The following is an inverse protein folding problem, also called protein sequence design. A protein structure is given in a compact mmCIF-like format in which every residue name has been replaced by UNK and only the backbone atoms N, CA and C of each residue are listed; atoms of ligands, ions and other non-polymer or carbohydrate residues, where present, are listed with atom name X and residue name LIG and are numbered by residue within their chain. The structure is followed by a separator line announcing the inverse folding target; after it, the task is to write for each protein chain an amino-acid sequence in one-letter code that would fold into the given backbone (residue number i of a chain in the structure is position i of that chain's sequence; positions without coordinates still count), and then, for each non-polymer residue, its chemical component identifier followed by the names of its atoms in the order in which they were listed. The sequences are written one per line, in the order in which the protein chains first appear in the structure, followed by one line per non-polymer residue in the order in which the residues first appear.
data_IF_691387068565
#
_entry.id   IF_691387068565
#
_cell.length_a   1.000
_cell.length_b   1.000
_cell.length_c   1.000
_cell.angle_alpha   90.00
_cell.angle_beta   90.00
_cell.angle_gamma   90.00
#
_symmetry.space_group_name_H-M   'P 1'
#
loop_
_entity.id
_entity.type
_entity.pdbx_description
1 polymer ?
#
# COMPACT_ATOMS: atom_id res chain seq x y z
N UNK A 1 12.35 -2.73 30.09
CA UNK A 1 11.64 -1.50 30.07
C UNK A 1 10.34 -1.74 29.41
N UNK A 2 9.49 -1.96 30.03
CA UNK A 2 8.06 -2.69 29.41
C UNK A 2 7.44 -1.92 28.55
N UNK A 3 7.02 -2.46 27.42
CA UNK A 3 6.52 -1.32 26.36
C UNK A 3 4.93 -1.64 26.65
N UNK A 4 3.88 -0.86 26.26
CA UNK A 4 2.75 -1.33 26.40
C UNK A 4 2.07 -0.87 24.65
N UNK A 5 1.24 -1.80 24.47
CA UNK A 5 0.73 -2.31 23.20
C UNK A 5 -0.90 -2.16 23.47
N UNK A 6 -1.25 -0.97 22.66
CA UNK A 6 -2.91 -1.30 22.52
C UNK A 6 -3.31 -1.79 21.19
N UNK A 7 -4.14 -2.97 21.64
CA UNK A 7 -4.58 -4.12 20.33
C UNK A 7 -5.81 -3.68 19.94
N UNK A 8 -6.45 -3.48 18.93
CA UNK A 8 -7.22 -3.47 18.39
C UNK A 8 -7.66 -4.23 16.94
N UNK A 9 -8.74 -5.20 16.82
CA UNK A 9 -9.03 -5.81 15.74
C UNK A 9 -10.31 -5.72 15.26
N UNK A 10 -10.85 -5.15 13.91
CA UNK A 10 -11.82 -4.85 13.25
C UNK A 10 -12.80 -6.11 12.80
N UNK A 11 -13.42 -6.66 13.13
CA UNK A 11 -13.90 -8.37 13.12
C UNK A 11 -14.04 -8.80 11.64
N UNK A 12 -14.86 -7.63 10.80
CA UNK A 12 -15.61 -7.35 10.04
C UNK A 12 -14.39 -7.21 8.72
N UNK A 13 -13.19 -6.84 9.00
CA UNK A 13 -12.15 -6.06 8.08
C UNK A 13 -12.05 -7.14 7.16
N UNK A 14 -11.78 -6.79 5.60
CA UNK A 14 -11.62 -8.02 4.66
C UNK A 14 -12.43 -8.46 4.13
N UNK A 15 -13.73 -8.67 4.33
CA UNK A 15 -14.48 -9.58 4.31
C UNK A 15 -15.00 -9.21 2.45
N UNK A 16 -15.24 -7.82 2.17
CA UNK A 16 -15.89 -7.30 0.96
C UNK A 16 -15.08 -7.43 -0.24
N UNK A 17 -13.87 -7.76 0.40
CA UNK A 17 -12.58 -7.75 -0.98
C UNK A 17 -12.64 -9.32 -1.28
N UNK A 18 -13.37 -10.09 -0.58
CA UNK A 18 -12.93 -11.70 -1.28
C UNK A 18 -13.92 -12.16 -1.94
N UNK A 19 -15.11 -10.85 -1.76
CA UNK A 19 -16.67 -11.33 -2.64
C UNK A 19 -16.84 -10.33 -3.64
N UNK A 20 -15.95 -9.46 -3.99
CA UNK A 20 -15.67 -8.90 -5.27
C UNK A 20 -16.67 -7.08 -4.89
N UNK A 21 -17.23 -6.62 -3.10
CA UNK A 21 -17.44 -5.91 -3.24
C UNK A 21 -16.86 -4.50 -2.78
N UNK A 22 -15.51 -4.56 -3.14
CA UNK A 22 -14.37 -3.58 -3.01
C UNK A 22 -14.40 -2.55 -2.11
N UNK A 23 -14.87 -3.12 -0.62
CA UNK A 23 -14.67 -2.57 0.99
C UNK A 23 -15.84 -3.40 1.34
N UNK A 24 -16.11 -3.42 2.65
CA UNK A 24 -16.76 -3.95 3.80
C UNK A 24 -17.62 -2.82 4.24
N UNK A 25 -17.96 -1.38 3.69
CA UNK A 25 -18.58 -0.59 4.34
C UNK A 25 -19.67 -0.62 3.75
N UNK A 26 -20.81 -0.54 4.47
CA UNK A 26 -21.76 -0.73 4.03
C UNK A 26 -22.56 -1.65 3.44
N UNK A 27 -21.59 -2.63 3.45
CA UNK A 27 -21.97 -3.39 2.75
C UNK A 27 -21.99 -5.41 3.40
N UNK A 28 -22.00 -5.12 4.40
CA UNK A 28 -21.65 -6.31 5.38
C UNK A 28 -22.30 -7.81 5.23
N UNK A 29 -23.71 -7.14 5.34
CA UNK A 29 -24.98 -8.27 4.78
C UNK A 29 -24.86 -9.24 3.69
N UNK A 30 -24.54 -8.09 2.60
CA UNK A 30 -24.26 -8.72 1.19
C UNK A 30 -22.97 -9.33 1.19
N UNK A 31 -22.17 -9.10 1.81
CA UNK A 31 -20.50 -10.02 1.98
C UNK A 31 -21.04 -11.02 2.47
N UNK A 32 -21.73 -11.23 3.23
CA UNK A 32 -21.78 -12.60 4.02
C UNK A 32 -23.04 -13.73 3.51
N UNK A 33 -23.74 -12.47 2.38
CA UNK A 33 -24.89 -13.58 1.79
C UNK A 33 -23.95 -14.01 0.23
N UNK A 34 -23.24 -13.53 -0.03
CA UNK A 34 -21.84 -14.28 -1.41
C UNK A 34 -21.13 -14.86 -0.56
N UNK A 35 -20.97 -15.26 0.83
CA UNK A 35 -20.32 -16.35 1.63
C UNK A 35 -18.40 -15.57 1.81
N UNK A 36 -18.75 -14.63 2.70
CA UNK A 36 -17.43 -13.66 2.85
C UNK A 36 -17.04 -14.35 4.09
N UNK A 37 -15.76 -15.29 4.34
CA UNK A 37 -15.61 -15.73 6.12
C UNK A 37 -14.57 -13.79 6.30
N UNK A 38 -14.85 -13.88 8.19
CA UNK A 38 -13.59 -12.82 8.61
C UNK A 38 -11.95 -13.15 8.37
N UNK A 39 -11.28 -12.03 7.48
CA UNK A 39 -9.90 -12.44 7.68
C UNK A 39 -8.71 -12.10 8.63
N UNK A 40 -9.05 -10.66 8.91
CA UNK A 40 -9.16 -9.75 9.83
C UNK A 40 -8.48 -11.13 11.28
N UNK A 41 -9.36 -11.63 11.65
CA UNK A 41 -8.89 -12.02 13.01
C UNK A 41 -7.72 -13.19 12.59
N UNK A 42 -7.56 -14.25 11.74
CA UNK A 42 -6.26 -14.94 11.37
C UNK A 42 -5.13 -14.16 11.27
N UNK A 43 -5.24 -13.17 10.68
CA UNK A 43 -4.09 -12.59 10.18
C UNK A 43 -3.74 -11.48 11.56
N UNK A 44 -4.36 -11.15 12.82
CA UNK A 44 -4.17 -10.43 13.82
C UNK A 44 -3.93 -11.92 14.39
N UNK A 45 -3.98 -13.34 14.61
CA UNK A 45 -3.59 -14.15 15.30
C UNK A 45 -1.96 -14.55 15.15
N UNK A 46 -2.12 -14.58 13.83
CA UNK A 46 -0.61 -14.99 12.68
C UNK A 46 0.49 -13.74 13.41
N UNK A 47 -0.03 -12.39 12.74
CA UNK A 47 0.90 -11.60 13.28
C UNK A 47 1.59 -11.65 15.07
N UNK A 48 0.68 -11.77 15.96
CA UNK A 48 0.97 -11.95 17.25
C UNK A 48 1.78 -13.47 17.53
N UNK A 49 1.28 -14.25 16.94
CA UNK A 49 1.80 -15.58 17.09
C UNK A 49 3.49 -15.65 16.77
N UNK A 50 3.22 -14.99 15.34
CA UNK A 50 4.71 -15.35 14.75
C UNK A 50 5.69 -14.02 15.47
N UNK A 51 5.68 -12.96 15.82
CA UNK A 51 5.91 -11.98 16.90
C UNK A 51 6.48 -13.23 18.33
N UNK A 52 5.68 -14.09 18.81
CA UNK A 52 5.81 -14.48 20.41
C UNK A 52 7.04 -15.61 19.68
N UNK A 53 6.78 -16.48 18.39
CA UNK A 53 7.53 -17.01 18.31
C UNK A 53 9.01 -17.08 18.22
N UNK A 54 9.64 -15.40 17.32
CA UNK A 54 10.18 -15.13 16.99
C UNK A 54 11.39 -14.01 17.80
N UNK A 55 10.19 -13.64 18.49
CA UNK A 55 10.71 -12.41 19.71
C UNK A 55 10.36 -12.69 21.31
N UNK A 56 9.97 -13.66 21.57
CA UNK A 56 9.44 -14.14 22.80
C UNK A 56 10.03 -13.33 23.91
N UNK A 57 11.39 -12.74 23.98
CA UNK A 57 11.98 -12.11 24.76
C UNK A 57 11.80 -10.30 25.64
N UNK A 58 10.78 -9.81 24.09
CA UNK A 58 10.33 -8.95 24.46
C UNK A 58 9.35 -8.30 25.26
N UNK A 59 9.27 -7.31 26.47
CA UNK A 59 8.79 -7.03 27.39
C UNK A 59 7.72 -6.14 27.31
N UNK A 60 6.30 -7.32 26.81
CA UNK A 60 5.14 -6.22 26.20
C UNK A 60 3.97 -6.35 27.15
N UNK A 61 3.66 -5.42 27.54
CA UNK A 61 1.86 -5.31 28.33
C UNK A 61 0.83 -4.75 27.41
N UNK A 62 0.47 -6.11 27.22
CA UNK A 62 -0.95 -5.57 25.86
C UNK A 62 -2.10 -4.96 26.86
N UNK A 63 -3.00 -4.27 25.92
CA UNK A 63 -4.12 -3.90 26.28
C UNK A 63 -5.22 -3.50 24.94
N UNK A 64 -6.15 -4.27 25.42
CA UNK A 64 -7.24 -4.64 23.86
C UNK A 64 -8.57 -4.56 24.58
N UNK A 65 -9.39 -5.09 23.64
CA UNK A 65 -11.06 -5.19 23.72
C UNK A 65 -11.58 -5.96 23.69
N UNK A 66 -12.64 -6.41 24.31
CA UNK A 66 -13.06 -7.79 24.49
C UNK A 66 -13.31 -8.62 23.52
N UNK A 67 -13.25 -10.05 23.57
CA UNK A 67 -14.19 -11.06 22.21
C UNK A 67 -13.27 -10.77 20.95
N UNK A 68 -13.77 -10.82 19.93
CA UNK A 68 -13.21 -10.82 18.95
C UNK A 68 -12.57 -9.83 18.22
N UNK A 69 -12.96 -8.40 19.28
CA UNK A 69 -11.86 -7.05 19.01
C UNK A 69 -10.63 -6.90 19.73
N UNK A 70 -10.13 -8.50 19.72
CA UNK A 70 -9.09 -8.32 20.15
C UNK A 70 -8.05 -9.61 21.41
N UNK A 71 -8.72 -9.64 22.11
CA UNK A 71 -8.69 -10.61 23.23
C UNK A 71 -8.74 -12.18 22.76
N UNK A 72 -9.87 -12.58 22.40
CA UNK A 72 -10.02 -13.54 21.13
C UNK A 72 -8.68 -14.23 20.40
N UNK A 73 -8.15 -13.01 19.51
CA UNK A 73 -6.95 -13.23 18.57
C UNK A 73 -6.03 -13.05 19.93
N UNK A 74 -5.54 -12.81 20.96
CA UNK A 74 -4.40 -12.58 21.34
C UNK A 74 -4.37 -13.81 22.46
N UNK A 75 -5.34 -14.48 22.76
CA UNK A 75 -5.64 -15.96 23.42
C UNK A 75 -5.14 -16.85 22.81
N UNK A 76 -5.55 -16.71 21.25
CA UNK A 76 -5.63 -17.56 20.50
C UNK A 76 -4.01 -17.88 19.72
N UNK A 77 -3.42 -16.30 20.06
CA UNK A 77 -2.21 -16.31 19.50
C UNK A 77 -0.62 -17.04 20.66
N UNK A 78 -1.35 -17.18 21.72
CA UNK A 78 -0.59 -17.80 22.96
C UNK A 78 -0.03 -16.47 24.19
N UNK A 79 -0.45 -15.53 24.08
CA UNK A 79 -0.14 -14.30 25.05
C UNK A 79 -1.41 -14.96 26.26
N UNK A 80 -0.14 -14.81 27.42
CA UNK A 80 -0.69 -15.26 28.50
C UNK A 80 -1.84 -13.77 28.99
N UNK A 81 -0.91 -12.87 29.45
CA UNK A 81 -1.76 -11.46 30.42
C UNK A 81 -1.66 -10.35 29.14
N UNK A 82 -3.18 -10.23 29.25
CA UNK A 82 -3.41 -8.89 28.60
C UNK A 82 -4.46 -7.97 29.78
N UNK A 83 -4.77 -6.63 29.08
CA UNK A 83 -5.80 -6.24 29.97
C UNK A 83 -6.81 -5.88 28.93
N UNK A 84 -8.43 -6.07 29.53
CA UNK A 84 -9.02 -5.57 28.79
C UNK A 84 -9.84 -4.17 29.33
N UNK A 85 -9.40 -3.40 28.22
CA UNK A 85 -9.76 -1.60 28.15
C UNK A 85 -11.15 -1.37 27.77
N UNK A 86 -11.55 -2.26 26.89
CA UNK A 86 -13.36 -1.69 26.68
C UNK A 86 -14.24 -3.47 26.11
N UNK A 87 -15.23 -3.46 26.16
CA UNK A 87 -16.10 -4.27 26.33
C UNK A 87 -16.95 -3.70 24.98
N UNK A 88 -16.38 -4.82 23.83
CA UNK A 88 -17.52 -4.59 22.94
C UNK A 88 -18.78 -4.65 22.46
N UNK A 89 -19.80 -4.72 21.90
CA UNK A 89 -21.31 -5.38 21.74
C UNK A 89 -20.66 -6.62 20.55
N UNK A 90 -21.57 -7.82 20.44
CA UNK A 90 -21.14 -9.07 19.81
C UNK A 90 -21.52 -8.46 18.56
N UNK A 91 -22.11 -7.01 17.95
CA UNK A 91 -22.37 -6.29 16.57
C UNK A 91 -21.51 -5.19 16.28
N UNK A 92 -20.20 -5.60 16.34
CA UNK A 92 -19.67 -4.17 16.47
C UNK A 92 -19.69 -3.02 15.15
N UNK A 93 -18.97 -2.12 15.24
CA UNK A 93 -19.23 -0.55 14.80
C UNK A 93 -17.85 0.38 14.50
N UNK A 94 -17.69 1.42 13.91
CA UNK A 94 -16.85 2.58 13.81
C UNK A 94 -16.64 2.56 15.12
N UNK A 95 -17.69 3.14 15.83
CA UNK A 95 -17.71 3.90 17.17
C UNK A 95 -16.86 2.66 18.18
N UNK A 96 -16.86 1.79 18.07
CA UNK A 96 -16.06 0.55 18.92
C UNK A 96 -14.24 0.96 19.22
N UNK A 97 -14.12 0.48 17.69
CA UNK A 97 -12.81 1.14 17.04
C UNK A 97 -12.28 2.34 17.90
N UNK A 98 -13.32 3.70 17.67
CA UNK A 98 -13.18 5.15 18.31
C UNK A 98 -13.05 5.25 19.91
N UNK A 99 -13.65 4.16 20.22
CA UNK A 99 -14.02 3.87 22.02
C UNK A 99 -13.30 3.44 22.48
N UNK A 100 -12.59 2.06 21.96
CA UNK A 100 -11.23 1.41 22.37
C UNK A 100 -10.05 2.68 22.34
N UNK A 101 -9.66 2.90 20.83
CA UNK A 101 -8.76 4.03 21.07
C UNK A 101 -8.78 5.45 22.05
N UNK A 102 -9.81 5.51 22.54
CA UNK A 102 -10.12 6.70 23.52
C UNK A 102 -9.18 6.00 24.76
N UNK A 103 -9.59 4.48 25.40
CA UNK A 103 -8.80 3.97 26.45
C UNK A 103 -7.29 3.83 26.30
N UNK A 104 -6.96 2.89 24.78
CA UNK A 104 -5.87 3.44 24.66
C UNK A 104 -4.83 4.61 25.25
N UNK A 105 -5.44 5.70 24.96
CA UNK A 105 -4.69 7.30 25.37
C UNK A 105 -5.23 6.83 27.15
N UNK A 106 -6.67 6.53 27.79
CA UNK A 106 -6.29 6.84 29.04
C UNK A 106 -5.15 5.93 29.64
N UNK A 107 -4.89 4.87 28.94
CA UNK A 107 -3.40 4.22 29.43
C UNK A 107 -2.23 4.16 29.07
N UNK A 108 -2.25 5.25 28.05
CA UNK A 108 -1.12 5.69 27.80
C UNK A 108 -0.15 4.50 27.22
N UNK A 109 -0.66 3.96 26.25
CA UNK A 109 -0.15 2.91 25.27
C UNK A 109 0.90 3.61 24.45
N UNK A 110 2.26 3.05 24.46
CA UNK A 110 3.30 3.69 23.97
C UNK A 110 2.92 3.22 22.05
N UNK A 111 2.57 2.40 21.32
CA UNK A 111 1.77 2.01 20.03
C UNK A 111 0.44 1.61 19.96
N UNK A 112 -0.47 1.66 19.25
CA UNK A 112 -1.57 1.21 18.43
C UNK A 112 -1.50 -0.51 17.21
N UNK A 113 -1.27 -1.32 17.73
CA UNK A 113 -0.65 -2.35 16.95
C UNK A 113 -2.77 -2.81 16.47
N UNK A 114 -3.12 -2.17 15.31
CA UNK A 114 -4.12 -2.81 14.80
C UNK A 114 -4.40 -3.68 13.82
N UNK A 115 -5.66 -4.17 13.53
CA UNK A 115 -5.76 -5.20 12.34
C UNK A 115 -6.93 -4.91 11.54
N UNK A 116 -6.91 -4.23 10.30
CA UNK A 116 -7.91 -3.97 9.45
C UNK A 116 -7.59 -2.97 8.08
N UNK A 117 -8.55 -2.34 7.81
CA UNK A 117 -8.38 -1.94 6.51
C UNK A 117 -8.38 -0.08 6.86
N UNK A 118 -8.21 0.81 5.68
CA UNK A 118 -7.83 2.13 5.27
C UNK A 118 -9.11 2.65 6.55
N UNK A 119 -10.46 1.87 6.39
CA UNK A 119 -11.46 2.49 6.69
C UNK A 119 -11.05 2.62 8.81
N UNK A 120 -10.92 1.04 9.00
CA UNK A 120 -10.19 1.00 10.57
C UNK A 120 -8.82 1.90 10.78
N UNK A 121 -7.98 2.18 9.61
CA UNK A 121 -7.36 3.41 10.07
C UNK A 121 -7.64 4.91 10.48
N UNK A 122 -8.56 5.50 9.48
CA UNK A 122 -9.64 6.45 9.46
C UNK A 122 -10.08 6.60 10.70
N UNK A 123 -10.64 5.40 11.23
CA UNK A 123 -11.16 5.76 12.45
C UNK A 123 -10.54 5.99 13.75
N UNK A 124 -9.41 5.09 13.45
CA UNK A 124 -8.50 5.05 14.84
C UNK A 124 -7.86 6.62 14.99
N UNK A 125 -7.41 7.12 13.60
CA UNK A 125 -7.04 8.26 13.34
C UNK A 125 -7.68 9.39 13.95
N UNK A 126 -8.92 9.18 13.47
CA UNK A 126 -10.20 10.16 14.29
C UNK A 126 -10.36 10.12 15.75
N UNK A 127 -9.90 9.50 16.25
CA UNK A 127 -9.48 9.17 18.07
C UNK A 127 -8.65 8.92 18.45
N UNK A 128 -7.14 8.96 17.46
CA UNK A 128 -6.21 9.64 18.56
C UNK A 128 -5.23 10.81 18.02
N UNK A 129 -5.82 10.95 16.42
CA UNK A 129 -4.78 12.16 15.76
C UNK A 129 -3.18 11.22 15.37
N UNK A 130 -2.30 12.50 16.09
CA UNK A 130 -1.02 12.43 16.27
C UNK A 130 -0.27 12.46 17.15
N UNK A 131 -1.38 11.54 18.38
CA UNK A 131 -0.91 11.64 19.81
C UNK A 131 0.09 9.94 20.41
N UNK A 132 -0.47 9.22 19.29
CA UNK A 132 0.04 7.46 19.53
C UNK A 132 0.43 7.10 18.35
N UNK A 133 1.43 6.33 18.08
CA UNK A 133 2.19 5.88 16.67
C UNK A 133 1.27 4.72 16.30
N UNK A 134 0.79 4.60 15.06
CA UNK A 134 -0.29 3.50 14.83
C UNK A 134 0.98 2.27 13.71
N UNK A 135 0.52 1.44 13.72
CA UNK A 135 0.87 0.05 12.97
C UNK A 135 -0.43 -0.87 12.81
N UNK A 136 -0.42 -0.70 11.44
CA UNK A 136 -1.70 -1.76 11.18
C UNK A 136 -1.41 -2.97 10.38
N UNK A 137 -1.91 -4.27 10.51
CA UNK A 137 -1.64 -5.47 9.92
C UNK A 137 -2.81 -5.54 9.07
N UNK A 138 -2.63 -5.85 7.58
CA UNK A 138 -3.03 -5.21 6.77
C UNK A 138 -4.45 -6.39 6.50
N UNK A 139 -5.76 -6.25 6.64
CA UNK A 139 -6.56 -7.26 6.48
C UNK A 139 -6.57 -7.51 5.38
N UNK A 140 -6.83 -7.00 4.48
CA UNK A 140 -7.36 -6.85 2.90
C UNK A 140 -6.46 -6.51 2.20
N UNK A 141 -6.68 -6.35 0.85
CA UNK A 141 -5.87 -6.26 -0.59
C UNK A 141 -5.73 -4.83 -1.23
N UNK A 142 -6.43 -4.00 -0.65
CA UNK A 142 -6.25 -2.47 -1.13
C UNK A 142 -6.26 -1.69 -0.06
N UNK A 143 -4.79 -1.69 0.41
CA UNK A 143 -4.55 -0.63 1.72
C UNK A 143 -3.75 0.42 0.90
N UNK A 144 -3.74 1.77 1.15
CA UNK A 144 -3.69 3.22 1.19
C UNK A 144 -2.68 3.72 1.80
N UNK A 145 -2.70 3.61 3.08
CA UNK A 145 -2.47 4.38 4.16
C UNK A 145 -1.02 4.04 4.67
N UNK A 146 0.40 5.03 4.79
CA UNK A 146 1.23 4.73 5.19
C UNK A 146 1.91 4.15 6.53
N UNK A 147 0.50 3.41 7.33
CA UNK A 147 0.80 2.98 8.44
C UNK A 147 0.46 0.88 8.50
N UNK A 148 0.34 0.50 7.75
CA UNK A 148 0.06 -0.87 7.20
C UNK A 148 1.64 -1.40 7.13
N UNK A 149 2.17 -2.27 7.54
CA UNK A 149 2.85 -3.52 7.96
C UNK A 149 2.55 -4.00 6.14
N UNK A 150 3.83 -4.36 5.10
CA UNK A 150 3.67 -5.11 4.01
C UNK A 150 2.59 -6.39 4.47
N UNK A 151 3.33 -6.97 5.14
CA UNK A 151 2.33 -8.15 5.34
C UNK A 151 2.49 -8.97 7.09
N UNK A 152 1.94 -9.87 7.50
CA UNK A 152 1.90 -10.31 8.67
C UNK A 152 3.30 -10.35 9.30
N UNK A 153 4.14 -10.95 8.55
CA UNK A 153 5.78 -11.61 9.48
C UNK A 153 6.10 -10.01 9.17
N UNK A 154 6.05 -9.04 8.54
CA UNK A 154 6.72 -7.77 8.49
C UNK A 154 6.33 -6.79 9.64
N UNK A 155 5.02 -6.72 9.61
CA UNK A 155 4.54 -6.32 11.11
C UNK A 155 4.89 -6.78 12.41
N UNK A 156 4.99 -7.96 12.18
CA UNK A 156 5.60 -8.79 13.27
C UNK A 156 6.90 -8.28 13.95
N UNK A 157 8.18 -8.28 12.97
CA UNK A 157 9.02 -7.75 12.73
C UNK A 157 9.01 -6.06 13.14
N UNK A 158 8.63 -5.38 12.55
CA UNK A 158 8.34 -3.41 12.93
C UNK A 158 7.87 -3.95 14.33
N UNK A 159 6.80 -4.71 14.77
CA UNK A 159 6.58 -4.56 16.19
C UNK A 159 8.04 -4.83 17.06
N UNK A 160 8.52 -5.99 16.89
CA UNK A 160 9.88 -6.27 17.70
C UNK A 160 10.78 -5.00 17.60
N UNK A 161 10.87 -4.34 16.44
CA UNK A 161 11.78 -3.33 16.30
C UNK A 161 11.53 -2.08 17.12
N UNK A 162 10.33 -1.93 17.16
CA UNK A 162 9.78 -0.40 18.13
C UNK A 162 10.09 -1.19 19.58
N UNK A 163 9.62 -2.77 19.47
CA UNK A 163 9.51 -2.71 21.03
C UNK A 163 11.40 -2.64 21.27
N UNK A 164 12.14 -2.83 20.63
CA UNK A 164 13.73 -2.39 20.91
C UNK A 164 14.14 -1.06 20.57
N UNK A 165 13.09 -0.27 20.63
CA UNK A 165 13.57 1.55 20.14
C UNK A 165 14.64 1.31 18.76
N UNK A 166 14.74 0.97 18.28
CA UNK A 166 15.68 0.28 16.58
C UNK A 166 14.56 1.34 15.61
N UNK A 167 13.39 1.07 15.68
CA UNK A 167 12.47 1.93 14.95
C UNK A 167 11.94 3.32 15.33
N UNK A 168 11.94 4.55 14.52
CA UNK A 168 11.34 6.01 14.87
C UNK A 168 9.97 6.09 14.25
N UNK A 169 9.41 7.16 15.69
CA UNK A 169 8.14 7.52 15.07
C UNK A 169 8.28 9.28 13.93
N UNK A 170 7.87 8.46 13.36
CA UNK A 170 7.32 9.73 11.61
C UNK A 170 5.76 9.88 11.66
N UNK A 171 5.81 10.93 10.86
CA UNK A 171 4.63 11.06 9.56
C UNK A 171 4.43 10.18 8.89
N UNK A 172 3.16 9.18 9.14
CA UNK A 172 2.75 8.35 7.62
C UNK A 172 1.29 8.64 7.61
N UNK A 173 0.32 9.36 5.62
CA UNK A 173 -0.21 9.51 5.63
C UNK A 173 -1.51 8.23 5.79
N UNK A 174 -2.94 8.83 5.92
CA UNK A 174 -4.26 8.06 6.14
C UNK A 174 -4.95 8.58 5.42
N UNK A 175 -5.25 7.76 4.31
CA UNK A 175 -5.73 7.78 2.90
C UNK A 175 -7.31 7.49 3.15
N UNK A 176 -8.29 8.13 2.37
CA UNK A 176 -9.97 8.11 2.48
C UNK A 176 -10.15 7.53 0.99
N UNK A 177 -10.63 6.41 1.08
CA UNK A 177 -11.34 6.01 -0.29
C UNK A 177 -13.06 5.76 -0.14
N UNK A 178 -13.41 7.10 -0.88
CA UNK A 178 -14.96 6.71 -1.33
C UNK A 178 -14.88 5.35 -2.06
N UNK A 179 -15.25 4.32 -0.68
CA UNK A 179 -15.64 2.90 -1.53
C UNK A 179 -16.90 3.03 -2.48
N UNK A 180 -17.59 3.84 -2.35
CA UNK A 180 -19.35 3.75 -3.10
C UNK A 180 -18.67 4.71 -4.90
N UNK A 181 -18.00 5.12 -4.50
CA UNK A 181 -17.45 5.70 -6.27
C UNK A 181 -16.74 5.27 -6.82
N UNK A 182 -15.35 4.22 -5.83
CA UNK A 182 -14.91 3.77 -6.30
C UNK A 182 -15.71 1.98 -6.82
N UNK A 183 -16.54 1.73 -6.34
CA UNK A 183 -17.13 0.45 -6.28
C UNK A 183 -18.14 0.42 -8.02
N UNK A 184 -18.74 2.47 -8.49
CA UNK A 184 -18.75 2.93 -9.72
C UNK A 184 -17.56 2.80 -10.93
N UNK A 185 -16.69 2.78 -10.44
CA UNK A 185 -15.02 2.66 -11.27
C UNK A 185 -14.43 4.57 -11.17
N UNK A 186 -15.19 4.91 -10.67
CA UNK A 186 -14.27 6.28 -10.28
C UNK A 186 -12.92 5.95 -9.24
N UNK A 187 -11.89 6.65 -9.34
CA UNK A 187 -10.92 6.38 -8.53
C UNK A 187 -10.39 8.14 -8.03
N UNK A 188 -10.90 7.66 -6.58
CA UNK A 188 -10.77 9.11 -5.58
C UNK A 188 -10.78 8.60 -4.63
N UNK A 189 -9.14 8.64 -3.97
CA UNK A 189 -8.43 8.32 -3.00
C UNK A 189 -7.68 10.19 -2.61
N UNK A 190 -8.31 10.30 -1.13
CA UNK A 190 -7.90 11.74 -1.26
C UNK A 190 -7.09 11.25 0.06
N UNK A 191 -5.97 12.25 0.90
CA UNK A 191 -5.31 12.74 2.23
C UNK A 191 -6.40 12.64 2.82
N UNK A 192 -6.31 11.79 4.01
CA UNK A 192 -7.43 11.95 5.28
C UNK A 192 -6.96 12.80 6.18
N UNK A 193 -5.84 12.59 6.47
CA UNK A 193 -4.92 13.17 7.40
C UNK A 193 -3.40 12.37 7.57
N UNK A 194 -2.60 12.98 8.92
CA UNK A 194 -1.53 12.43 8.90
C UNK A 194 -1.55 11.71 10.27
N UNK A 195 -1.13 10.94 10.10
CA UNK A 195 -0.87 10.30 11.18
C UNK A 195 0.16 9.89 11.77
N UNK A 196 0.70 9.64 13.38
CA UNK A 196 1.92 8.92 13.46
C UNK A 196 2.45 7.62 13.00
N UNK A 197 3.35 6.73 12.39
CA UNK A 197 3.49 5.64 12.12
C UNK A 197 4.87 5.41 12.86
N UNK A 198 5.22 3.89 12.79
CA UNK A 198 6.74 3.78 12.70
C UNK A 198 7.04 3.77 11.59
N UNK A 199 8.32 4.61 11.00
CA UNK A 199 8.62 4.99 10.14
C UNK A 199 10.17 3.85 10.43
N UNK A 200 10.84 3.21 9.50
CA UNK A 200 12.10 2.38 9.71
C UNK A 200 13.08 3.63 9.14
N UNK A 201 13.92 3.72 10.04
CA UNK A 201 14.89 4.88 10.29
C UNK A 201 15.55 4.61 9.07
N UNK A 202 15.64 4.42 7.62
CA UNK A 202 16.31 3.90 7.12
C UNK A 202 17.19 5.35 6.32
N UNK A 203 16.70 6.40 6.84
CA UNK A 203 16.99 7.36 6.55
C UNK A 203 17.57 8.88 7.22
N UNK A 204 18.45 8.41 8.32
CA UNK A 204 19.64 9.18 8.93
C UNK A 204 20.42 8.47 8.74
N UNK A 205 21.69 8.82 8.15
CA UNK A 205 22.91 8.61 8.21
C UNK A 205 23.53 8.44 9.70
N UNK A 206 24.45 7.49 10.17
CA UNK A 206 25.47 6.89 9.23
C UNK A 206 25.75 5.63 9.89
N UNK A 207 26.20 4.55 9.34
CA UNK A 207 26.80 3.03 9.63
C UNK A 207 26.39 1.73 9.96
N UNK A 208 27.11 0.92 8.80
CA UNK A 208 26.66 -0.39 9.04
C UNK A 208 25.94 -0.61 10.01
N UNK A 209 24.82 -1.75 9.65
CA UNK A 209 24.53 -2.95 10.02
C UNK A 209 23.00 -3.13 8.97
N UNK A 210 23.39 -3.91 8.23
CA UNK A 210 22.10 -5.17 6.95
C UNK A 210 20.83 -4.91 7.21
N UNK A 211 20.83 -4.31 6.32
CA UNK A 211 19.27 -4.86 5.30
C UNK A 211 19.34 -6.30 4.74
N UNK A 212 18.67 -7.56 5.50
CA UNK A 212 18.48 -8.91 5.16
C UNK A 212 17.15 -8.93 5.87
N UNK A 213 15.79 -8.95 5.40
CA UNK A 213 15.01 -9.78 5.47
C UNK A 213 14.03 -10.19 4.01
N UNK A 214 14.22 -9.08 3.36
CA UNK A 214 13.00 -9.55 1.99
C UNK A 214 14.21 -9.22 0.45
N UNK A 215 14.15 -10.29 -0.31
CA UNK A 215 15.02 -10.09 -1.46
C UNK A 215 14.29 -9.30 -2.33
N UNK A 216 15.22 -8.39 -3.06
CA UNK A 216 14.67 -7.80 -4.41
C UNK A 216 13.92 -8.54 -4.91
N UNK A 217 13.88 -9.37 -5.20
CA UNK A 217 13.24 -10.49 -6.53
C UNK A 217 11.89 -11.11 -5.70
N UNK A 218 11.93 -10.66 -4.55
CA UNK A 218 10.40 -11.52 -4.08
C UNK A 218 9.51 -10.22 -3.87
N UNK A 219 10.29 -8.91 -3.82
CA UNK A 219 9.09 -7.35 -4.26
C UNK A 219 8.84 -7.59 -5.81
N UNK A 220 9.75 -7.81 -6.56
CA UNK A 220 9.47 -7.95 -8.04
C UNK A 220 8.66 -8.95 -8.16
N UNK A 221 8.37 -10.02 -7.98
CA UNK A 221 7.33 -10.91 -7.60
C UNK A 221 6.22 -10.57 -7.48
N UNK A 222 6.27 -9.87 -6.46
CA UNK A 222 4.75 -9.31 -5.82
C UNK A 222 4.40 -7.97 -6.88
N UNK A 223 5.12 -7.37 -7.48
CA UNK A 223 4.92 -5.93 -8.15
C UNK A 223 4.68 -7.02 -9.70
N UNK A 224 4.84 -8.10 -10.38
CA UNK A 224 4.62 -8.59 -11.34
C UNK A 224 3.16 -9.22 -10.98
N UNK A 225 2.71 -10.05 -9.93
CA UNK A 225 1.38 -10.31 -9.32
C UNK A 225 0.28 -9.28 -9.52
N UNK A 226 0.70 -8.09 -8.85
CA UNK A 226 0.10 -6.75 -8.87
C UNK A 226 -0.54 -6.64 -10.45
N UNK A 227 0.98 -6.27 -11.63
CA UNK A 227 0.55 -5.93 -12.92
C UNK A 227 -0.27 -7.14 -13.55
N UNK A 228 -0.30 -8.43 -13.23
CA UNK A 228 -0.80 -9.57 -13.62
C UNK A 228 -2.61 -9.28 -13.28
N UNK A 229 -3.04 -8.88 -12.14
CA UNK A 229 -4.21 -8.77 -11.44
C UNK A 229 -4.59 -7.20 -12.27
N UNK A 230 -4.10 -6.21 -12.65
CA UNK A 230 -4.64 -4.99 -13.07
C UNK A 230 -4.55 -5.50 -14.52
N UNK A 231 -4.32 -6.31 -15.31
CA UNK A 231 -3.86 -6.98 -17.16
C UNK A 231 -5.38 -8.19 -16.99
N UNK A 232 -5.63 -8.75 -15.83
CA UNK A 232 -7.21 -9.18 -15.95
C UNK A 232 -8.22 -8.46 -15.77
N UNK A 233 -7.81 -8.02 -14.76
CA UNK A 233 -9.50 -6.98 -14.47
C UNK A 233 -9.21 -5.86 -15.78
N UNK A 234 -8.34 -5.18 -16.29
CA UNK A 234 -8.22 -4.23 -17.75
C UNK A 234 -8.21 -5.26 -19.00
N UNK A 235 -9.00 -6.12 -19.70
CA UNK A 235 -8.42 -7.24 -20.67
C UNK A 235 -9.03 -6.14 -21.37
N UNK A 236 -9.69 -5.16 -22.09
CA UNK A 236 -10.01 -4.63 -23.10
C UNK A 236 -8.56 -3.37 -23.16
N UNK A 237 -7.91 -3.20 -22.49
CA UNK A 237 -7.06 -1.77 -22.06
C UNK A 237 -5.29 -2.60 -22.87
N UNK A 238 -5.28 -1.45 -23.97
CA UNK A 238 -3.51 -1.75 -23.98
C UNK A 238 -2.65 -1.43 -22.95
N UNK A 239 -1.61 -1.93 -22.78
CA UNK A 239 -0.54 -1.74 -21.78
C UNK A 239 0.85 -1.67 -22.61
N UNK A 240 1.58 -0.09 -22.33
CA UNK A 240 2.15 0.23 -22.75
C UNK A 240 3.56 0.22 -21.51
N UNK A 241 4.39 -0.68 -22.19
CA UNK A 241 5.41 -1.52 -20.68
C UNK A 241 6.89 -0.24 -21.04
N UNK A 242 6.75 0.14 -20.07
CA UNK A 242 8.15 1.41 -20.30
C UNK A 242 9.99 0.47 -20.26
N UNK A 243 10.33 1.25 -20.07
CA UNK A 243 11.99 0.66 -20.04
C UNK A 243 11.81 0.40 -18.36
N UNK A 244 13.15 -0.50 -18.25
CA UNK A 244 13.99 -0.38 -16.95
C UNK A 244 13.92 -1.84 -16.65
N UNK A 245 14.94 -2.56 -15.74
CA UNK A 245 15.02 -3.71 -15.01
C UNK A 245 14.16 -4.11 -14.59
N UNK A 246 13.34 -3.42 -13.50
CA UNK A 246 11.83 -3.69 -12.85
C UNK A 246 10.63 -4.12 -13.98
N UNK A 247 10.86 -3.10 -15.23
CA UNK A 247 9.45 -3.67 -15.84
C UNK A 247 9.97 -4.91 -16.85
N UNK A 248 11.25 -5.18 -16.77
CA UNK A 248 11.70 -6.29 -17.56
C UNK A 248 11.59 -7.40 -17.44
N UNK A 249 11.62 -7.70 -15.82
CA UNK A 249 12.07 -8.65 -14.84
C UNK A 249 9.63 -9.34 -14.73
N UNK A 250 9.15 -7.86 -15.02
CA UNK A 250 7.41 -8.42 -14.63
C UNK A 250 7.40 -8.55 -15.61
N UNK A 251 7.91 -8.29 -17.05
CA UNK A 251 7.26 -8.63 -18.26
C UNK A 251 7.89 -10.37 -18.59
N UNK A 252 8.76 -10.85 -18.17
CA UNK A 252 8.99 -11.99 -18.48
C UNK A 252 8.19 -12.96 -17.45
N UNK A 253 7.95 -12.90 -15.82
CA UNK A 253 7.02 -13.50 -15.16
C UNK A 253 5.58 -13.64 -15.41
N UNK A 254 4.98 -12.62 -16.51
CA UNK A 254 3.65 -12.78 -17.07
C UNK A 254 3.38 -13.11 -18.64
N UNK A 255 4.85 -13.65 -18.49
CA UNK A 255 5.08 -14.53 -20.11
C UNK A 255 5.04 -13.47 -21.41
N UNK A 256 5.47 -12.25 -21.16
CA UNK A 256 5.40 -11.60 -22.48
C UNK A 256 6.63 -11.31 -22.96
N UNK A 257 7.31 -10.83 -24.04
CA UNK A 257 9.17 -9.90 -24.31
C UNK A 257 8.86 -8.61 -24.06
N UNK A 258 9.99 -7.98 -23.37
CA UNK A 258 9.87 -6.46 -23.40
C UNK A 258 11.46 -6.48 -24.03
N UNK A 259 11.45 -5.21 -24.30
CA UNK A 259 12.91 -4.47 -24.94
C UNK A 259 13.02 -3.26 -23.83
N UNK A 260 14.18 -4.52 -23.28
CA UNK A 260 14.83 -3.12 -21.85
C UNK A 260 15.05 -1.61 -21.69
N UNK A 261 15.43 -1.54 -22.95
CA UNK A 261 15.56 -0.11 -23.28
C UNK A 261 14.22 0.82 -23.88
N UNK A 262 13.07 -0.17 -24.36
CA UNK A 262 12.29 0.51 -25.14
C UNK A 262 11.10 0.60 -24.45
N UNK A 263 10.24 0.85 -25.53
CA UNK A 263 8.57 0.90 -25.03
C UNK A 263 7.61 0.09 -25.85
N UNK A 264 7.11 -1.30 -25.27
CA UNK A 264 6.84 -2.02 -26.17
C UNK A 264 4.61 -1.78 -25.68
N UNK A 265 4.35 -2.64 -26.32
CA UNK A 265 2.79 -2.38 -26.46
C UNK A 265 1.83 -4.13 -25.69
N UNK A 266 1.50 -4.29 -24.94
CA UNK A 266 1.01 -5.33 -24.72
C UNK A 266 -0.75 -5.42 -24.38
N UNK A 267 -1.08 -6.71 -25.35
CA UNK A 267 -2.89 -6.80 -25.32
C UNK A 267 -3.13 -7.93 -25.45
N UNK A 268 -4.32 -8.08 -24.15
CA UNK A 268 -4.31 -9.82 -23.94
C UNK A 268 -3.25 -10.28 -23.63
N UNK A 269 -2.26 -10.28 -22.72
CA UNK A 269 -0.99 -11.24 -22.65
C UNK A 269 -0.35 -11.16 -24.21
N UNK A 270 -0.65 -10.61 -25.06
CA UNK A 270 0.42 -10.79 -26.53
C UNK A 270 0.89 -9.34 -26.63
N UNK A 271 2.29 -9.21 -27.01
CA UNK A 271 3.11 -8.21 -27.85
C UNK A 271 2.38 -7.53 -29.42
N UNK A 272 1.44 -6.80 -28.65
CA UNK A 272 0.96 -5.96 -30.22
C UNK A 272 2.15 -5.43 -30.77
N UNK A 273 2.95 -4.44 -30.24
CA UNK A 273 4.02 -3.75 -30.23
C UNK A 273 5.35 -3.80 -29.84
N UNK A 274 6.57 -3.84 -29.73
CA UNK A 274 7.88 -4.38 -29.85
C UNK A 274 9.09 -2.44 -30.12
N UNK A 275 9.72 -2.20 -29.32
CA UNK A 275 10.36 -1.30 -29.40
C UNK A 275 9.69 0.24 -30.02
N UNK A 276 8.66 0.53 -29.71
CA UNK A 276 7.46 1.66 -30.49
C UNK A 276 8.71 3.24 -30.01
N UNK A 277 8.47 3.46 -31.21
CA UNK A 277 8.57 5.09 -31.09
C UNK A 277 7.52 5.84 -31.07
N UNK A 278 7.33 7.52 -30.90
CA UNK A 278 6.25 7.85 -30.65
C UNK A 278 5.07 7.77 -31.36
N UNK A 279 4.99 7.57 -32.71
CA UNK A 279 4.55 8.01 -34.17
C UNK A 279 3.70 6.21 -34.16
N UNK A 280 4.14 5.52 -33.80
CA UNK A 280 4.12 4.08 -33.59
C UNK A 280 3.26 4.01 -32.46
N UNK A 281 3.40 4.25 -31.30
CA UNK A 281 2.60 4.52 -30.31
C UNK A 281 1.03 5.32 -30.24
N UNK A 282 0.93 6.42 -31.48
CA UNK A 282 0.19 7.45 -31.75
C UNK A 282 -0.97 6.48 -32.35
N UNK A 283 -0.34 6.15 -33.23
CA UNK A 283 -1.07 4.81 -34.28
C UNK A 283 -1.73 3.60 -33.42
N UNK A 284 -0.90 3.31 -32.37
CA UNK A 284 -1.89 2.01 -31.73
C UNK A 284 -2.66 2.78 -30.46
N UNK A 285 -2.44 4.21 -30.04
CA UNK A 285 -3.70 4.53 -29.44
C UNK A 285 -4.54 4.89 -30.12
N UNK A 286 -4.71 5.30 -31.39
CA UNK A 286 -5.91 5.32 -32.40
C UNK A 286 -6.66 3.98 -32.18
N UNK A 287 -6.19 3.02 -32.41
CA UNK A 287 -6.56 1.78 -32.74
C UNK A 287 -6.96 0.81 -31.49
N UNK A 288 -6.43 1.45 -29.99
CA UNK A 288 -7.16 0.98 -28.80
C UNK A 288 -7.25 2.56 -27.91
N UNK A 289 -8.20 2.88 -27.74
CA UNK A 289 -8.84 4.01 -26.70
C UNK A 289 -8.48 3.80 -25.31
N UNK A 290 -8.88 2.58 -25.03
CA UNK A 290 -8.44 2.55 -23.61
C UNK A 290 -6.80 1.76 -23.63
N UNK A 291 -5.74 3.08 -22.94
CA UNK A 291 -4.52 2.29 -22.96
C UNK A 291 -3.88 2.97 -21.45
N UNK A 292 -3.41 2.18 -20.69
CA UNK A 292 -2.46 2.23 -19.79
C UNK A 292 -0.75 2.44 -19.60
N UNK A 293 -0.14 2.75 -19.60
CA UNK A 293 1.22 3.18 -19.35
C UNK A 293 1.97 2.51 -18.12
N UNK A 294 2.79 1.53 -18.10
CA UNK A 294 3.72 1.00 -16.32
C UNK A 294 5.06 1.68 -16.56
N UNK A 295 4.98 2.85 -15.37
CA UNK A 295 6.60 3.22 -15.88
C UNK A 295 7.34 2.61 -14.20
N UNK A 296 8.35 2.76 -14.16
CA UNK A 296 9.45 2.96 -13.27
C UNK A 296 10.48 4.03 -12.92
N UNK A 297 10.65 4.58 -12.11
CA UNK A 297 11.84 5.47 -11.83
C UNK A 297 12.89 5.13 -12.30
N UNK A 298 13.58 6.06 -13.23
CA UNK A 298 14.62 5.78 -13.77
C UNK A 298 15.81 5.97 -13.04
N UNK A 299 16.77 5.29 -13.07
CA UNK A 299 18.30 5.35 -12.59
C UNK A 299 18.11 5.94 -11.01
N UNK A 300 19.09 6.11 -10.13
CA UNK A 300 18.75 7.21 -9.45
C UNK A 300 18.32 8.53 -9.00
N UNK A 301 17.67 8.83 -10.12
CA UNK A 301 17.71 10.32 -10.48
C UNK A 301 16.08 10.44 -10.02
N UNK A 302 15.60 9.86 -10.33
CA UNK A 302 13.49 9.65 -9.82
C UNK A 302 13.06 10.01 -11.06
N UNK A 303 13.72 9.93 -12.26
CA UNK A 303 12.68 10.23 -13.27
C UNK A 303 11.76 9.62 -13.92
N UNK A 304 10.32 9.62 -13.97
CA UNK A 304 9.21 8.43 -14.45
C UNK A 304 8.80 8.93 -16.26
N UNK A 305 9.23 10.20 -16.36
CA UNK A 305 8.80 10.75 -17.82
C UNK A 305 9.90 11.98 -18.16
N UNK A 306 9.87 12.04 -19.25
CA UNK A 306 11.26 12.46 -20.09
C UNK A 306 12.32 12.14 -20.29
N UNK A 307 12.99 11.81 -19.40
CA UNK A 307 14.42 11.21 -19.23
C UNK A 307 13.78 9.97 -19.50
N UNK A 308 14.98 9.20 -20.49
CA UNK A 308 14.99 7.78 -21.04
C UNK A 308 13.67 7.30 -21.74
N UNK A 309 12.93 7.80 -21.84
CA UNK A 309 11.24 7.20 -22.43
C UNK A 309 10.97 8.26 -23.31
N UNK A 310 11.46 9.21 -24.06
CA UNK A 310 10.94 10.58 -25.06
C UNK A 310 10.12 9.90 -25.80
N UNK A 311 9.84 8.82 -26.47
CA UNK A 311 9.28 8.17 -27.36
C UNK A 311 7.47 8.27 -26.22
N UNK A 312 7.19 8.04 -25.19
CA UNK A 312 6.04 8.85 -24.19
C UNK A 312 5.64 10.30 -24.25
N UNK A 313 6.06 11.28 -25.65
CA UNK A 313 5.87 12.38 -25.59
C UNK A 313 4.53 13.18 -24.90
N UNK A 314 5.02 14.42 -24.82
CA UNK A 314 3.78 15.33 -24.07
C UNK A 314 2.22 14.66 -24.73
N UNK A 315 2.14 14.54 -26.35
CA UNK A 315 1.15 13.90 -27.16
C UNK A 315 0.52 12.80 -26.80
N UNK A 316 1.64 11.18 -26.24
CA UNK A 316 1.23 10.43 -25.94
C UNK A 316 0.36 10.15 -24.52
N UNK A 317 1.41 10.91 -23.70
CA UNK A 317 0.71 11.43 -22.11
C UNK A 317 -0.60 11.73 -22.36
N UNK A 318 -1.08 12.99 -22.59
CA UNK A 318 -2.18 13.76 -22.90
C UNK A 318 -3.23 12.59 -23.69
N UNK A 319 -3.26 11.91 -24.32
CA UNK A 319 -3.82 10.55 -24.84
C UNK A 319 -4.43 9.59 -23.76
N UNK A 320 -3.19 9.07 -23.50
CA UNK A 320 -3.17 8.27 -22.25
C UNK A 320 -4.61 8.59 -21.05
N UNK A 321 -3.73 9.78 -20.67
CA UNK A 321 -4.20 10.44 -19.18
C UNK A 321 -3.55 10.42 -18.41
N UNK A 322 -2.94 11.03 -17.42
CA UNK A 322 -2.30 10.87 -15.77
C UNK A 322 -2.94 9.92 -14.73
N UNK A 323 -4.24 9.84 -15.10
CA UNK A 323 -4.74 8.35 -14.19
C UNK A 323 -4.66 6.93 -15.09
N UNK A 324 -3.93 7.24 -15.81
CA UNK A 324 -3.65 5.53 -16.62
C UNK A 324 -2.27 5.62 -16.62
N UNK A 325 -1.31 6.04 -15.79
CA UNK A 325 -0.48 6.18 -15.37
C UNK A 325 0.13 5.26 -14.33
N UNK A 326 0.50 3.95 -14.23
CA UNK A 326 0.67 3.25 -13.10
C UNK A 326 2.30 3.17 -13.01
N UNK A 327 2.94 3.51 -11.68
CA UNK A 327 4.30 3.39 -11.39
C UNK A 327 4.43 2.57 -10.58
N UNK A 328 5.21 2.04 -10.64
CA UNK A 328 6.03 0.83 -10.43
C UNK A 328 7.73 1.58 -9.61
N UNK A 329 7.90 0.58 -8.11
CA UNK A 329 8.93 0.53 -7.59
C UNK A 329 9.68 -0.34 -6.57
N UNK A 330 10.70 -1.34 -6.24
CA UNK A 330 10.93 -1.11 -5.38
C UNK A 330 11.02 -0.49 -4.00
N UNK A 331 10.78 -0.71 -2.87
CA UNK A 331 11.45 0.01 -1.80
C UNK A 331 12.45 1.01 -1.64
N UNK A 332 13.81 -0.53 -2.10
CA UNK A 332 14.83 -0.28 -2.29
C UNK A 332 15.27 1.03 -3.49
N UNK A 333 14.57 1.04 -4.26
CA UNK A 333 14.59 2.20 -5.58
C UNK A 333 14.07 3.36 -4.66
N UNK A 334 13.14 3.19 -4.56
CA UNK A 334 12.05 4.22 -3.55
C UNK A 334 13.25 5.46 -2.98
N UNK A 335 13.86 4.80 -1.83
CA UNK A 335 14.68 4.76 -1.02
C UNK A 335 15.93 5.88 -1.84
N UNK A 336 16.49 5.86 -3.11
CA UNK A 336 17.35 6.44 -4.07
C UNK A 336 16.31 7.21 -4.83
N UNK A 337 14.94 7.38 -4.49
CA UNK A 337 14.23 8.12 -5.67
C UNK A 337 13.12 8.77 -4.87
N UNK A 338 13.19 9.34 -3.48
CA UNK A 338 11.87 10.11 -2.78
C UNK A 338 11.34 11.05 -3.31
N UNK A 339 11.77 11.46 -4.51
CA UNK A 339 10.97 12.74 -5.51
C UNK A 339 10.25 11.46 -6.83
N UNK A 340 9.27 11.86 -7.21
CA UNK A 340 9.72 11.68 -8.78
C UNK A 340 9.43 12.89 -9.09
N UNK A 341 10.28 12.40 -10.38
CA UNK A 341 10.78 13.77 -11.36
C UNK A 341 9.58 13.58 -12.96
N UNK A 342 9.22 14.51 -13.60
CA UNK A 342 8.43 14.74 -14.52
C UNK A 342 8.77 15.84 -15.36
N UNK A 343 9.95 15.61 -16.72
CA UNK A 343 10.02 16.70 -17.31
C UNK A 343 9.64 16.42 -19.14
N UNK A 344 8.51 16.74 -19.69
CA UNK A 344 7.65 16.07 -20.41
C UNK A 344 8.04 17.14 -21.69
N UNK A 345 8.63 17.95 -21.19
CA UNK A 345 8.82 19.36 -22.70
C UNK A 345 7.97 19.92 -22.15
N UNK A 346 6.89 19.94 -22.41
CA UNK A 346 5.61 20.75 -22.18
C UNK A 346 5.28 21.20 -20.95
N UNK A 347 5.20 22.29 -20.90
CA UNK A 347 5.05 23.40 -19.87
C UNK A 347 3.56 23.54 -19.30
N UNK A 348 2.69 22.75 -20.00
CA UNK A 348 1.38 22.74 -19.15
C UNK A 348 0.82 21.36 -19.13
N UNK A 349 1.56 20.29 -19.50
CA UNK A 349 1.41 18.70 -19.04
C UNK A 349 2.26 18.35 -17.98
N UNK A 350 3.50 19.28 -17.55
CA UNK A 350 4.04 19.74 -16.48
C UNK A 350 3.70 19.88 -15.16
N UNK A 351 3.44 21.56 -15.56
CA UNK A 351 1.99 21.78 -14.80
C UNK A 351 1.16 21.16 -13.84
N UNK A 352 0.15 20.54 -14.91
CA UNK A 352 -0.72 19.37 -14.39
C UNK A 352 -0.14 18.05 -12.97
N UNK A 353 1.18 17.85 -13.68
CA UNK A 353 1.81 16.78 -12.41
C UNK A 353 1.89 17.34 -11.61
N UNK A 354 3.00 18.93 -11.18
CA UNK A 354 3.05 19.68 -10.30
C UNK A 354 1.49 19.96 -9.33
N UNK A 355 0.40 20.09 -10.00
CA UNK A 355 -1.09 20.17 -9.82
C UNK A 355 -1.26 19.01 -8.71
N UNK A 356 -1.38 17.51 -9.34
CA UNK A 356 -1.66 16.59 -8.71
C UNK A 356 -0.41 16.51 -7.18
N UNK A 357 0.48 17.06 -7.22
CA UNK A 357 1.64 17.09 -6.11
C UNK A 357 2.36 15.87 -5.52
N UNK A 358 1.26 14.34 -5.72
CA UNK A 358 1.66 13.43 -5.39
C UNK A 358 1.45 12.03 -6.15
N UNK A 359 1.85 11.45 -6.68
CA UNK A 359 1.30 10.00 -7.18
C UNK A 359 1.60 8.69 -6.61
N UNK A 360 0.63 7.59 -6.93
CA UNK A 360 0.59 6.45 -5.91
C UNK A 360 1.67 5.87 -6.97
N UNK A 361 2.79 4.78 -5.97
CA UNK A 361 3.50 4.27 -6.82
C UNK A 361 3.38 2.65 -6.38
N UNK A 362 3.16 1.85 -6.69
CA UNK A 362 3.09 0.17 -6.56
C UNK A 362 4.49 -0.05 -6.09
N UNK A 363 4.31 -1.05 -4.60
CA UNK A 363 5.41 -0.77 -4.22
C UNK A 363 5.83 -2.61 -3.82
N UNK A 364 4.44 -3.19 -3.75
CA UNK A 364 4.71 -5.20 -3.72
C UNK A 364 3.32 -5.41 -3.93
N UNK A 365 2.70 -6.44 -4.01
CA UNK A 365 1.51 -6.85 -4.42
C UNK A 365 -0.12 -6.21 -3.51
N UNK A 366 -0.47 -5.44 -4.54
CA UNK A 366 -1.36 -4.54 -3.74
C UNK A 366 -1.33 -3.50 -2.59
N UNK A 367 -0.06 -3.10 -2.78
CA UNK A 367 0.86 -2.35 -2.06
C UNK A 367 1.06 -1.10 -2.84
N UNK A 368 0.84 0.19 -2.05
CA UNK A 368 1.02 1.20 -3.12
C UNK A 368 1.79 2.33 -1.72
N UNK A 369 2.31 3.50 -1.95
CA UNK A 369 3.04 4.63 -1.44
C UNK A 369 2.87 5.86 -2.19
N UNK A 370 2.52 6.71 -1.43
CA UNK A 370 2.39 7.99 -1.89
C UNK A 370 3.58 8.52 -2.44
N UNK A 371 4.33 9.35 -3.25
CA UNK A 371 5.50 9.82 -3.42
C UNK A 371 5.23 10.93 -4.35
N UNK A 372 6.02 12.06 -3.43
CA UNK A 372 6.37 13.47 -3.87
C UNK A 372 6.58 13.66 -5.65
N UNK A 373 5.84 14.11 -6.53
CA UNK A 373 5.83 14.82 -7.72
C UNK A 373 6.71 15.94 -7.71
N UNK A 374 8.10 16.27 -8.65
CA UNK A 374 8.31 17.60 -9.31
C UNK A 374 8.88 17.53 -10.21
N UNK A 375 8.45 19.01 -11.13
CA UNK A 375 8.44 19.38 -12.11
C UNK A 375 9.70 20.04 -12.13
N UNK A 376 10.55 20.10 -13.66
CA UNK A 376 11.75 21.31 -13.71
C UNK A 376 11.60 22.62 -13.60
N UNK A 377 10.59 23.08 -13.49
CA UNK A 377 9.49 24.48 -13.58
C UNK A 377 9.95 24.79 -12.29
N UNK A 378 11.88 25.36 -12.30
CA UNK A 378 12.19 26.23 -11.08
C UNK A 378 12.07 27.66 -11.56
#
# INVERSE_FOLDING_TARGET
MTIKIGFVVNPIAGMGGRVGLKGTDNVIDEAIKRGAEPVSPSKAVETVKEFLLKYSDDDIKWFTCSDTMGADELEKAGVKEFKIVYIAPKKTSPGDTKNACKRFLDENVDLILFCGGDGTARDIFSAVRDKIPILGIPSGVKMHSGVFGINTSATAKMLHEFANKHLTIGDAEIMDLDEERYRQGEWNIKLFGIAKGIVEPTYVQVGKTVFESVSEDDVRDELAEHIMDEMKENKDYLFLMGSGGTIDYIARKIGVENTLLGVDAVYQKKVVGKDLNEKQILELLDKYPKTKVILSPIGAQGFILGRGNLQLSPKVVIRIGLDNIIVIATPSKLKSTPILRVDTGDKKLDQKFKEKEFMMVVIGYRLSRVVKIQTNNF
#
